data_IF_771346983100
#
_entry.id   IF_771346983100
#
_cell.length_a   1.000
_cell.length_b   1.000
_cell.length_c   1.000
_cell.angle_alpha   90.00
_cell.angle_beta   90.00
_cell.angle_gamma   90.00
#
_symmetry.space_group_name_H-M   'P 1'
#
loop_
_entity.id
_entity.type
_entity.pdbx_description
1 polymer ?
#
# COMPACT_ATOMS: atom_id res chain seq x y z
N UNK A 1 -6.78 -2.47 17.96
CA UNK A 1 -7.22 -3.23 16.64
C UNK A 1 -6.68 -1.81 16.01
N UNK A 2 -5.55 -2.29 15.41
CA UNK A 2 -4.89 -1.18 14.59
C UNK A 2 -5.34 -1.12 13.11
N UNK A 3 -6.76 -0.80 13.03
CA UNK A 3 -7.15 -0.78 12.04
C UNK A 3 -7.54 0.45 11.66
N UNK A 4 -7.58 0.95 10.85
CA UNK A 4 -7.54 3.02 10.51
C UNK A 4 -9.26 3.37 10.29
N UNK A 5 -9.68 4.19 10.67
CA UNK A 5 -10.98 4.74 9.82
C UNK A 5 -11.19 4.89 8.45
N UNK A 6 -10.79 3.94 7.96
CA UNK A 6 -10.68 3.48 6.59
C UNK A 6 -11.01 1.80 6.11
N UNK A 7 -10.54 1.09 7.19
CA UNK A 7 -10.31 -0.14 7.77
C UNK A 7 -9.21 -0.95 7.08
N UNK A 8 -8.41 -0.10 6.92
CA UNK A 8 -7.07 -0.60 6.61
C UNK A 8 -6.37 -1.29 7.70
N UNK A 9 -5.52 -2.01 7.43
CA UNK A 9 -4.67 -2.59 8.60
C UNK A 9 -3.10 -1.81 8.56
N UNK A 10 -2.64 -2.59 9.76
CA UNK A 10 -1.42 -1.99 9.85
C UNK A 10 -0.22 -2.22 8.22
N UNK A 11 -0.82 -3.72 7.87
CA UNK A 11 0.36 -4.08 6.72
C UNK A 11 -0.51 -2.71 5.60
N UNK A 12 -1.74 -2.97 5.27
CA UNK A 12 -1.86 -2.25 4.08
C UNK A 12 -1.71 -0.66 4.11
N UNK A 13 -1.10 -0.01 5.21
CA UNK A 13 -0.33 1.61 5.16
C UNK A 13 0.62 0.96 5.02
N UNK A 14 1.64 0.31 6.31
CA UNK A 14 2.88 0.16 5.43
C UNK A 14 3.24 -0.60 3.82
N UNK A 15 2.58 -0.43 3.73
CA UNK A 15 2.45 -1.03 2.31
C UNK A 15 2.36 0.11 1.14
N UNK A 16 1.29 0.90 1.26
CA UNK A 16 1.19 2.42 0.63
C UNK A 16 2.36 3.20 1.15
N UNK A 17 2.84 3.43 2.35
CA UNK A 17 3.40 4.20 2.74
C UNK A 17 5.13 3.74 2.01
N UNK A 18 5.73 2.64 1.72
CA UNK A 18 6.44 2.41 1.31
C UNK A 18 6.70 2.56 -0.33
N UNK A 19 5.76 1.91 -1.00
CA UNK A 19 5.22 2.45 -2.03
C UNK A 19 5.81 4.08 -2.94
N UNK A 20 4.93 4.91 -1.52
CA UNK A 20 5.28 6.56 -2.06
C UNK A 20 6.27 6.65 -1.26
N UNK A 21 7.25 6.41 0.01
CA UNK A 21 7.96 6.91 0.45
C UNK A 21 9.27 6.32 -0.41
N UNK A 22 9.57 5.19 -0.45
CA UNK A 22 10.95 4.00 -1.26
C UNK A 22 10.72 4.42 -2.86
N UNK A 23 9.56 4.62 -3.70
CA UNK A 23 9.32 4.10 -4.66
C UNK A 23 8.32 5.58 -5.43
N UNK A 24 8.64 6.22 -4.77
CA UNK A 24 7.72 8.21 -5.52
C UNK A 24 5.96 7.54 -6.03
N UNK A 25 5.16 6.39 -5.36
CA UNK A 25 4.45 6.57 -6.14
C UNK A 25 4.08 4.83 -6.84
N UNK A 26 5.46 4.66 -7.38
CA UNK A 26 5.31 2.85 -8.05
C UNK A 26 6.43 3.29 -9.51
N UNK A 27 6.27 1.97 -10.59
CA UNK A 27 5.76 1.34 -10.31
C UNK A 27 6.87 -0.27 -9.40
N UNK A 28 6.11 -1.05 -8.71
CA UNK A 28 7.37 -1.52 -7.66
C UNK A 28 6.93 -3.29 -7.79
N UNK A 29 7.68 -3.94 -7.76
CA UNK A 29 7.67 -5.37 -7.62
C UNK A 29 6.73 -6.33 -6.27
N UNK A 30 5.77 -7.16 -6.67
CA UNK A 30 5.33 -7.54 -5.53
C UNK A 30 6.61 -8.22 -4.36
N UNK A 31 7.35 -9.36 -5.10
CA UNK A 31 8.64 -9.54 -4.33
C UNK A 31 9.42 -8.82 -3.28
N UNK A 32 9.74 -7.49 -3.94
CA UNK A 32 10.36 -6.22 -3.24
C UNK A 32 9.35 -5.57 -2.12
N UNK A 33 7.95 -5.60 -2.50
CA UNK A 33 6.92 -5.13 -0.93
C UNK A 33 7.01 -6.10 -0.32
N UNK A 34 6.99 -7.61 -0.44
CA UNK A 34 7.04 -8.51 0.81
C UNK A 34 8.12 -8.83 1.17
N UNK A 35 9.15 -8.15 0.92
CA UNK A 35 10.30 -8.38 1.59
C UNK A 35 10.73 -7.04 2.33
N UNK A 36 10.17 -6.50 1.97
CA UNK A 36 10.21 -5.23 2.65
C UNK A 36 9.34 -5.03 4.18
N UNK A 37 7.96 -5.41 3.78
CA UNK A 37 7.38 -5.46 4.82
C UNK A 37 6.98 -6.90 5.70
N UNK A 38 7.97 -7.93 5.29
CA UNK A 38 8.42 -9.51 5.90
C UNK A 38 7.51 -10.13 5.90
N UNK A 39 6.86 -9.87 4.73
CA UNK A 39 4.86 -10.26 4.42
C UNK A 39 5.62 -11.75 3.34
N UNK A 40 4.26 -12.88 3.41
CA UNK A 40 4.43 -13.60 1.91
C UNK A 40 3.72 -12.36 1.16
N UNK A 41 4.21 -13.16 0.27
CA UNK A 41 4.00 -12.37 -1.37
C UNK A 41 2.17 -13.16 -1.70
N UNK A 42 1.83 -14.04 -1.36
CA UNK A 42 0.54 -14.79 -0.96
C UNK A 42 -0.73 -14.09 -0.16
N UNK A 43 -0.13 -13.79 0.87
CA UNK A 43 -1.15 -13.04 1.91
C UNK A 43 -1.10 -11.65 1.13
N UNK A 44 -0.19 -10.96 0.76
CA UNK A 44 -0.57 -9.76 -0.09
C UNK A 44 -1.25 -9.96 -0.99
N UNK A 45 -1.48 -10.98 -1.70
CA UNK A 45 -2.23 -10.91 -3.19
C UNK A 45 -3.09 -11.38 -2.88
N UNK A 46 -3.67 -12.41 -1.68
CA UNK A 46 -4.90 -12.69 -1.81
C UNK A 46 -5.97 -12.06 -0.41
N UNK A 47 -5.28 -11.22 0.52
CA UNK A 47 -5.79 -10.17 1.28
C UNK A 47 -5.71 -9.18 1.13
N UNK A 48 -4.61 -8.78 1.04
CA UNK A 48 -4.10 -7.13 1.10
C UNK A 48 -4.90 -6.56 -0.20
N UNK A 49 -3.98 -6.48 -1.37
CA UNK A 49 -4.28 -6.26 -1.98
C UNK A 49 -5.59 -5.97 -2.95
N UNK A 50 -6.74 -7.02 -2.73
CA UNK A 50 -7.91 -6.88 -3.26
C UNK A 50 -8.65 -5.57 -2.51
N UNK A 51 -8.36 -5.45 -1.22
CA UNK A 51 -9.14 -4.24 -0.87
C UNK A 51 -8.52 -3.26 -1.11
N UNK A 52 -7.67 -2.58 -1.11
CA UNK A 52 -6.52 -1.69 -1.41
C UNK A 52 -6.51 -0.97 -3.20
N UNK A 53 -7.02 -2.24 -3.69
CA UNK A 53 -7.51 -1.92 -5.13
C UNK A 53 -9.34 -1.39 -5.11
N UNK A 54 -9.77 -2.34 -4.56
CA UNK A 54 -11.58 -1.65 -4.24
C UNK A 54 -11.55 -0.39 -3.96
N UNK A 55 -10.54 -0.07 -2.98
CA UNK A 55 -11.00 1.18 -2.05
C UNK A 55 -9.93 2.23 -3.01
N UNK A 56 -9.91 1.73 -4.13
CA UNK A 56 -9.02 3.01 -5.45
C UNK A 56 -7.66 3.04 -4.56
N UNK A 57 -6.91 2.22 -3.88
CA UNK A 57 -5.45 3.38 -3.39
C UNK A 57 -4.48 2.43 -4.26
N UNK A 58 -4.55 1.62 -4.74
CA UNK A 58 -3.47 0.47 -5.46
C UNK A 58 -3.92 0.39 -6.80
N UNK A 59 -3.26 0.47 -7.91
CA UNK A 59 -3.59 -0.45 -8.84
C UNK A 59 -2.12 -1.20 -9.58
N UNK A 60 -2.55 -2.51 -10.38
CA UNK A 60 -1.59 -3.05 -10.98
C UNK A 60 -1.79 -3.16 -12.00
N UNK A 61 -0.28 -2.83 -12.50
CA UNK A 61 0.35 -2.41 -14.20
C UNK A 61 1.28 -4.05 -14.60
N UNK A 62 1.55 -3.83 -15.69
CA UNK A 62 2.47 -4.59 -16.55
C UNK A 62 3.95 -4.43 -15.00
N UNK A 63 4.51 -3.34 -15.13
CA UNK A 63 5.58 -2.99 -14.52
C UNK A 63 5.59 -3.42 -13.15
N UNK A 64 4.36 -3.46 -12.25
CA UNK A 64 4.34 -3.77 -10.91
C UNK A 64 3.21 -2.85 -10.19
N UNK A 65 3.39 -2.80 -9.25
CA UNK A 65 1.76 -2.01 -8.01
C UNK A 65 2.31 -0.63 -8.19
N UNK A 66 1.33 0.64 -8.17
CA UNK A 66 1.39 1.82 -8.73
C UNK A 66 -0.14 2.39 -7.44
N UNK A 67 0.58 3.18 -6.52
CA UNK A 67 -0.24 4.11 -6.18
C UNK A 67 -1.20 4.60 -7.02
N UNK A 68 -2.59 5.12 -6.58
CA UNK A 68 -3.48 5.78 -7.56
C UNK A 68 -2.98 7.38 -6.48
N UNK A 69 -3.71 8.32 -7.17
CA UNK A 69 -3.95 9.32 -6.91
C UNK A 69 -4.61 9.56 -5.26
N UNK A 70 -5.50 8.47 -5.23
CA UNK A 70 -6.09 8.62 -3.81
C UNK A 70 -5.19 7.98 -2.56
N UNK A 71 -4.37 6.92 -3.13
CA UNK A 71 -3.32 5.92 -2.51
C UNK A 71 -1.72 7.02 -1.47
N UNK A 72 -1.69 7.80 -2.99
CA UNK A 72 -1.05 9.12 -2.50
C UNK A 72 -1.46 10.46 -1.74
N UNK A 73 -2.84 10.63 -1.70
CA UNK A 73 -3.43 11.49 -0.49
C UNK A 73 -3.30 10.92 0.66
N UNK A 74 -4.07 9.48 0.45
CA UNK A 74 -4.31 9.02 1.68
C UNK A 74 -2.82 9.02 2.62
N UNK A 75 -1.53 8.67 1.89
CA UNK A 75 -0.37 8.32 2.76
C UNK A 75 0.42 10.14 3.46
N UNK A 76 -0.38 10.66 2.09
CA UNK A 76 0.45 12.55 2.60
C UNK A 76 -0.64 12.99 3.71
N UNK A 77 -2.53 12.52 3.84
CA UNK A 77 -2.54 12.59 5.27
C UNK A 77 -2.55 12.54 6.34
N UNK A 78 -1.72 10.65 5.96
CA UNK A 78 -1.54 10.22 7.56
C UNK A 78 -0.48 10.91 7.62
N UNK A 79 0.68 11.22 7.21
CA UNK A 79 1.85 11.84 7.39
C UNK A 79 1.81 13.01 8.22
N UNK A 80 0.37 14.05 8.01
CA UNK A 80 0.63 15.21 8.76
C UNK A 80 -0.37 15.08 10.06
N UNK A 81 -0.70 13.53 10.23
CA UNK A 81 -1.27 13.28 11.69
C UNK A 81 -0.40 12.70 12.79
N UNK A 82 0.79 13.18 12.48
CA UNK A 82 2.13 11.87 13.60
C UNK A 82 2.96 13.54 13.55
N UNK A 83 2.47 14.25 13.58
CA UNK A 83 3.24 16.10 14.01
C UNK A 83 2.39 16.51 15.10
#
# INVERSE_FOLDING_TARGET
LGIDDLGLEEIDRELLRIIYHNFNGGPVGISTLAASISEEISTILDVHEPYLMKCGMLKRTSRGRVLTTGGIKYVERECHQEK
#
